data_IF_719427329584
#
_entry.id   IF_719427329584
#
_cell.length_a   1.000
_cell.length_b   1.000
_cell.length_c   1.000
_cell.angle_alpha   90.00
_cell.angle_beta   90.00
_cell.angle_gamma   90.00
#
_symmetry.space_group_name_H-M   'P 1'
#
loop_
_entity.id
_entity.type
_entity.pdbx_description
1 polymer ?
#
# COMPACT_ATOMS: atom_id res chain seq x y z
N UNK A 1 -16.95 -6.43 -53.07
CA UNK A 1 -16.41 -5.85 -52.01
C UNK A 1 -15.19 -6.68 -51.16
N UNK A 2 -13.70 -6.10 -51.48
CA UNK A 2 -13.40 -6.98 -50.85
C UNK A 2 -12.68 -6.31 -49.48
N UNK A 3 -12.60 -7.18 -48.14
CA UNK A 3 -12.49 -7.09 -46.88
C UNK A 3 -11.62 -6.26 -46.50
N UNK A 4 -11.24 -5.17 -46.33
CA UNK A 4 -10.24 -4.56 -45.90
C UNK A 4 -9.41 -5.04 -44.69
N UNK A 5 -8.31 -5.91 -44.81
CA UNK A 5 -7.68 -6.17 -43.43
C UNK A 5 -6.71 -4.97 -43.25
N UNK A 6 -7.39 -4.29 -42.45
CA UNK A 6 -5.94 -3.38 -41.56
C UNK A 6 -5.10 -4.46 -41.21
N UNK A 7 -4.22 -4.42 -41.02
CA UNK A 7 -3.07 -5.13 -40.46
C UNK A 7 -2.43 -3.72 -39.50
N UNK A 8 -3.15 -4.32 -38.60
CA UNK A 8 -2.55 -3.09 -37.37
C UNK A 8 -0.90 -4.11 -36.53
N UNK A 9 -0.09 -3.29 -37.22
CA UNK A 9 1.02 -3.32 -37.46
C UNK A 9 1.41 -3.34 -35.80
N UNK A 10 1.17 -4.24 -35.11
CA UNK A 10 1.17 -4.51 -33.45
C UNK A 10 2.37 -3.89 -33.27
N UNK A 11 2.90 -2.89 -33.06
CA UNK A 11 4.61 -2.34 -32.76
C UNK A 11 4.68 -2.35 -31.20
N UNK A 12 4.93 -3.55 -30.79
CA UNK A 12 5.21 -4.08 -29.33
C UNK A 12 6.20 -3.00 -28.70
N UNK A 13 5.50 -2.56 -28.35
CA UNK A 13 5.83 -1.36 -27.35
C UNK A 13 6.95 -1.89 -26.24
N UNK A 14 8.32 -1.74 -25.84
CA UNK A 14 9.11 -2.21 -24.83
C UNK A 14 8.51 -1.74 -23.94
N UNK A 15 8.19 -1.97 -22.82
CA UNK A 15 7.99 -1.81 -21.19
C UNK A 15 9.33 -1.93 -21.02
N UNK A 16 9.73 -0.50 -20.07
CA UNK A 16 10.81 -0.26 -19.43
C UNK A 16 10.27 -0.33 -17.31
N UNK A 17 10.60 -1.90 -17.94
CA UNK A 17 10.28 -2.05 -16.32
C UNK A 17 10.95 -1.66 -15.16
N UNK A 18 12.53 -1.52 -15.31
CA UNK A 18 13.50 -0.72 -14.59
C UNK A 18 12.65 0.74 -14.02
N UNK A 19 12.37 1.64 -14.98
CA UNK A 19 11.62 2.78 -14.82
C UNK A 19 10.29 2.88 -14.24
N UNK A 20 9.63 1.79 -14.73
CA UNK A 20 8.24 1.51 -13.96
C UNK A 20 8.38 1.61 -12.86
N UNK A 21 8.79 0.40 -12.26
CA UNK A 21 8.99 0.13 -10.74
C UNK A 21 10.31 2.05 -10.14
N UNK A 22 11.04 2.03 -10.47
CA UNK A 22 11.40 3.42 -10.25
C UNK A 22 10.31 4.29 -9.75
N UNK A 23 9.68 4.71 -10.88
CA UNK A 23 8.83 5.44 -10.84
C UNK A 23 7.55 5.23 -9.97
N UNK A 24 7.05 3.93 -9.44
CA UNK A 24 6.22 3.67 -8.96
C UNK A 24 6.66 3.50 -7.16
N UNK A 25 7.83 3.56 -6.96
CA UNK A 25 8.48 3.29 -5.75
C UNK A 25 8.25 4.92 -5.68
N UNK A 26 8.73 5.90 -6.30
CA UNK A 26 8.83 7.33 -6.08
C UNK A 26 7.44 7.94 -5.75
N UNK A 27 6.60 7.32 -6.75
CA UNK A 27 5.03 7.42 -6.27
C UNK A 27 4.56 7.12 -4.86
N UNK A 28 4.58 6.01 -4.23
CA UNK A 28 4.52 5.10 -3.27
C UNK A 28 4.97 6.03 -1.78
N UNK A 29 6.27 6.13 -2.22
CA UNK A 29 6.33 7.07 -1.17
C UNK A 29 6.07 8.24 -0.84
N UNK A 30 5.91 9.39 -1.98
CA UNK A 30 5.19 10.52 -1.96
C UNK A 30 3.70 10.39 -2.05
N UNK A 31 3.58 8.95 -2.04
CA UNK A 31 1.73 9.21 -1.75
C UNK A 31 1.47 9.36 -0.41
N UNK A 32 2.85 8.18 0.77
CA UNK A 32 2.59 8.03 2.22
C UNK A 32 2.91 9.58 2.88
N UNK A 33 3.86 10.08 2.40
CA UNK A 33 4.31 11.39 2.86
C UNK A 33 3.50 12.52 2.73
N UNK A 34 2.64 12.45 1.77
CA UNK A 34 1.26 13.03 1.38
C UNK A 34 -0.52 12.67 2.39
N UNK A 35 -0.54 11.31 2.01
CA UNK A 35 -1.65 10.69 2.64
C UNK A 35 -1.33 11.00 4.31
N UNK A 36 -0.40 10.52 5.02
CA UNK A 36 0.05 10.36 6.34
C UNK A 36 -0.04 11.37 7.23
N UNK A 37 -0.10 12.79 6.76
CA UNK A 37 -0.30 14.18 7.36
C UNK A 37 -1.77 14.66 6.90
N UNK A 38 -2.10 14.65 6.30
CA UNK A 38 -3.49 14.83 5.71
C UNK A 38 -4.57 14.29 6.46
N UNK A 39 -4.44 13.04 6.32
CA UNK A 39 -4.95 11.63 6.31
C UNK A 39 -5.38 11.94 8.25
N UNK A 40 -4.08 11.36 8.86
CA UNK A 40 -4.01 10.76 9.97
C UNK A 40 -3.51 11.76 11.27
N UNK A 41 -3.11 13.04 10.63
CA UNK A 41 -2.35 13.92 11.45
C UNK A 41 -3.90 15.11 11.68
N UNK A 42 -3.80 15.34 10.48
CA UNK A 42 -5.20 16.72 10.67
C UNK A 42 -6.24 16.09 10.55
N UNK A 43 -6.85 14.93 10.01
CA UNK A 43 -8.23 14.59 9.49
C UNK A 43 -8.73 15.17 8.70
N UNK A 44 -7.98 16.18 8.10
CA UNK A 44 -8.66 17.36 7.13
C UNK A 44 -9.52 16.95 6.08
N UNK A 45 -8.82 15.68 5.46
CA UNK A 45 -9.48 15.16 4.20
C UNK A 45 -9.33 14.03 3.62
N UNK A 46 -9.96 12.70 3.07
CA UNK A 46 -9.88 11.49 3.04
C UNK A 46 -9.65 11.33 1.28
N UNK A 47 -8.59 11.88 0.78
CA UNK A 47 -8.12 11.90 -0.29
C UNK A 47 -7.59 10.71 -0.79
N UNK A 48 -6.93 9.77 -0.31
CA UNK A 48 -7.01 8.02 -0.91
C UNK A 48 -8.45 7.14 -1.19
N UNK A 49 -9.29 7.99 -0.61
CA UNK A 49 -10.34 7.06 -0.26
C UNK A 49 -11.62 6.85 -1.41
N UNK A 50 -11.26 7.84 -2.40
CA UNK A 50 -12.17 7.87 -3.42
C UNK A 50 -11.61 6.83 -4.94
N UNK A 51 -12.25 6.84 -6.13
CA UNK A 51 -12.64 5.46 -6.65
C UNK A 51 -12.32 6.29 -8.18
N UNK A 52 -11.22 6.10 -9.05
CA UNK A 52 -10.01 5.70 -9.11
C UNK A 52 -9.45 7.09 -7.79
N UNK A 53 -8.46 6.98 -6.91
CA UNK A 53 -7.41 7.57 -5.74
C UNK A 53 -7.15 8.99 -6.37
N UNK A 54 -7.41 10.35 -5.66
CA UNK A 54 -7.22 11.35 -5.96
C UNK A 54 -5.63 11.32 -6.77
N UNK A 55 -4.63 11.40 -5.94
CA UNK A 55 -3.43 10.79 -5.91
C UNK A 55 -2.97 9.84 -7.42
N UNK A 56 -3.67 8.99 -7.61
CA UNK A 56 -3.35 8.09 -9.04
C UNK A 56 -3.92 8.68 -10.30
N UNK A 57 -4.70 9.67 -9.92
CA UNK A 57 -5.21 10.41 -11.29
C UNK A 57 -4.54 11.58 -11.48
N UNK A 58 -3.99 12.68 -10.18
CA UNK A 58 -2.93 13.12 -10.36
C UNK A 58 -1.86 13.08 -10.56
N UNK A 59 -0.79 11.84 -10.52
CA UNK A 59 0.55 11.18 -10.92
C UNK A 59 0.12 10.89 -12.59
N UNK A 60 -0.77 10.32 -12.65
CA UNK A 60 -1.49 10.04 -14.61
C UNK A 60 -1.28 10.99 -15.15
N UNK A 61 -1.89 12.29 -14.71
CA UNK A 61 -2.49 13.28 -15.07
C UNK A 61 -0.56 14.26 -15.56
N UNK A 62 -0.37 14.05 -14.35
CA UNK A 62 1.69 14.54 -14.46
C UNK A 62 2.03 14.13 -15.40
N UNK A 63 2.34 12.38 -15.55
CA UNK A 63 2.93 11.56 -16.33
C UNK A 63 2.63 12.10 -17.64
N UNK A 64 1.19 12.30 -18.26
CA UNK A 64 0.49 12.75 -19.43
C UNK A 64 1.34 13.95 -19.98
N UNK A 65 1.28 14.77 -19.13
CA UNK A 65 2.00 16.09 -19.53
C UNK A 65 3.41 15.98 -19.67
N UNK A 66 3.95 15.64 -18.67
CA UNK A 66 5.63 14.97 -18.99
C UNK A 66 5.61 13.73 -20.10
N UNK A 67 4.82 12.74 -20.96
CA UNK A 67 4.96 12.04 -21.67
C UNK A 67 5.74 12.01 -22.78
N UNK A 68 6.00 13.50 -23.18
CA UNK A 68 7.17 13.81 -24.82
C UNK A 68 8.43 13.40 -23.74
N UNK A 69 8.86 14.18 -22.86
CA UNK A 69 10.19 14.48 -22.09
C UNK A 69 10.90 13.00 -21.53
N UNK A 70 9.68 12.33 -21.00
CA UNK A 70 9.77 10.99 -20.16
C UNK A 70 9.98 9.98 -21.50
N UNK A 71 9.72 9.56 -22.48
CA UNK A 71 9.13 9.47 -23.47
C UNK A 71 8.62 7.94 -22.96
N UNK A 72 7.34 8.53 -22.90
CA UNK A 72 6.93 7.57 -21.93
C UNK A 72 5.54 6.57 -23.10
N UNK A 73 5.59 5.44 -23.07
CA UNK A 73 4.79 4.81 -23.59
C UNK A 73 3.67 4.43 -23.30
N UNK A 74 2.52 3.77 -23.91
CA UNK A 74 1.27 3.62 -23.10
C UNK A 74 0.91 2.50 -22.66
N UNK A 75 1.83 1.53 -22.75
CA UNK A 75 2.07 0.57 -21.77
C UNK A 75 2.67 0.53 -20.69
N UNK A 76 3.42 1.68 -20.35
CA UNK A 76 4.56 2.05 -19.55
C UNK A 76 3.46 3.04 -18.30
N UNK A 77 2.50 3.76 -19.40
CA UNK A 77 1.64 4.52 -18.28
C UNK A 77 0.44 3.42 -17.55
N UNK A 78 -0.21 2.64 -18.46
CA UNK A 78 -0.80 1.36 -18.11
C UNK A 78 -0.21 0.41 -16.88
N UNK A 79 1.06 0.43 -17.20
CA UNK A 79 1.68 -0.44 -15.84
C UNK A 79 2.28 0.34 -14.64
N UNK A 80 2.26 1.88 -14.89
CA UNK A 80 2.60 2.55 -13.67
C UNK A 80 0.87 2.76 -13.53
N UNK A 81 0.11 3.09 -13.69
CA UNK A 81 -1.09 2.73 -13.27
C UNK A 81 -2.09 1.50 -12.48
N UNK A 82 -1.92 0.35 -12.92
CA UNK A 82 -1.88 -1.04 -12.35
C UNK A 82 -1.15 -0.68 -11.00
N UNK A 83 0.60 -0.57 -11.53
CA UNK A 83 1.19 -0.40 -10.28
C UNK A 83 0.78 0.79 -8.80
N UNK A 84 0.23 1.90 -9.33
CA UNK A 84 -0.32 2.72 -8.30
C UNK A 84 -1.38 2.53 -7.80
N UNK A 85 -2.67 1.83 -8.74
CA UNK A 85 -3.63 1.08 -8.11
C UNK A 85 -3.35 -0.34 -6.81
N UNK A 86 -2.47 -0.68 -7.01
CA UNK A 86 -2.38 -1.90 -5.57
C UNK A 86 -1.18 -0.42 -4.45
N UNK A 87 -0.40 -0.14 -4.94
CA UNK A 87 0.34 0.90 -4.02
C UNK A 87 -0.79 1.80 -2.89
N UNK A 88 -1.49 2.01 -3.31
CA UNK A 88 -2.49 3.05 -2.53
C UNK A 88 -3.17 1.82 -1.62
N UNK A 89 -3.46 0.39 -1.92
CA UNK A 89 -4.53 0.01 -0.83
C UNK A 89 -3.86 -0.06 0.51
N UNK A 90 -2.68 -0.69 0.65
CA UNK A 90 -2.05 -0.38 2.42
C UNK A 90 -2.32 1.21 2.69
N UNK A 91 -2.16 2.02 1.92
CA UNK A 91 -1.84 3.50 2.49
C UNK A 91 -3.44 4.46 3.03
N UNK A 92 -4.97 3.47 2.28
CA UNK A 92 -5.56 3.65 2.85
C UNK A 92 -6.35 3.64 3.97
N UNK A 93 -7.41 4.73 4.39
CA UNK A 93 -8.00 3.88 5.83
C UNK A 93 -8.03 2.07 6.52
N UNK A 94 -9.00 1.36 4.86
CA UNK A 94 -8.90 0.19 5.10
C UNK A 94 -7.46 -0.48 5.12
N UNK A 95 -6.62 -0.05 4.73
CA UNK A 95 -5.24 -0.43 4.37
C UNK A 95 -4.43 -0.68 6.07
N UNK A 96 -2.95 -0.43 6.33
CA UNK A 96 -2.33 -0.48 7.42
C UNK A 96 -2.98 -0.01 8.78
N UNK A 97 -3.99 1.34 8.39
CA UNK A 97 -4.90 1.69 9.51
C UNK A 97 -5.55 1.16 10.29
N UNK A 98 -6.11 -0.08 9.91
CA UNK A 98 -7.28 -1.02 10.33
C UNK A 98 -6.65 -2.14 10.57
N UNK A 99 -5.53 -2.74 9.53
CA UNK A 99 -5.04 -4.16 9.40
C UNK A 99 -4.42 -4.48 10.90
N UNK A 100 -3.58 -2.84 11.33
CA UNK A 100 -2.64 -3.70 12.14
C UNK A 100 -3.03 -3.53 13.75
N UNK A 101 -4.23 -2.87 14.05
CA UNK A 101 -5.05 -2.64 15.16
C UNK A 101 -6.09 -3.85 15.51
N UNK A 102 -6.00 -4.47 14.02
CA UNK A 102 -7.29 -5.31 14.06
C UNK A 102 -6.48 -6.74 14.57
N UNK A 103 -4.99 -6.97 13.49
CA UNK A 103 -4.51 -7.95 14.07
C UNK A 103 -3.91 -8.01 15.31
N UNK A 104 -3.69 -7.12 16.21
CA UNK A 104 -3.00 -7.06 17.88
C UNK A 104 -4.55 -6.70 18.96
N UNK A 105 -5.54 -6.30 18.30
CA UNK A 105 -7.04 -6.24 19.53
C UNK A 105 -6.87 -7.51 20.03
N UNK A 106 -7.18 -8.77 19.44
CA UNK A 106 -7.17 -9.69 20.19
C UNK A 106 -6.37 -10.08 21.91
N UNK A 107 -5.09 -9.55 21.35
CA UNK A 107 -4.14 -9.60 23.24
C UNK A 107 -4.37 -8.83 23.71
N UNK A 108 -4.60 -7.67 23.08
CA UNK A 108 -4.36 -6.22 23.89
C UNK A 108 -5.94 -6.17 24.17
N UNK A 109 -6.74 -6.55 23.58
CA UNK A 109 -8.25 -6.41 24.99
C UNK A 109 -8.65 -7.57 25.34
N UNK A 110 -7.83 -8.61 25.58
CA UNK A 110 -7.77 -10.12 26.21
C UNK A 110 -8.52 -9.50 27.42
N UNK A 111 -9.95 -10.09 28.06
CA UNK A 111 -10.13 -10.16 29.49
C UNK A 111 -10.08 -11.49 29.67
N UNK A 112 -10.53 -12.11 31.46
CA UNK A 112 -11.03 -13.38 31.65
C UNK A 112 -12.25 -13.69 30.90
N UNK A 113 -13.24 -12.77 30.70
CA UNK A 113 -14.76 -12.86 30.96
C UNK A 113 -14.66 -13.18 29.33
N UNK A 114 -13.97 -12.89 28.03
CA UNK A 114 -13.67 -12.76 26.27
C UNK A 114 -12.60 -14.01 26.00
N UNK A 115 -13.00 -14.56 25.19
CA UNK A 115 -12.21 -15.59 24.72
C UNK A 115 -11.08 -15.36 23.59
N UNK A 116 -10.88 -13.80 23.89
CA UNK A 116 -10.16 -13.28 22.28
C UNK A 116 -8.28 -14.01 23.02
N UNK A 117 -8.26 -14.28 24.59
CA UNK A 117 -6.95 -14.67 24.41
C UNK A 117 -6.57 -16.61 23.80
N UNK A 118 -7.76 -17.10 23.89
CA UNK A 118 -7.48 -18.15 23.25
C UNK A 118 -7.65 -17.89 21.75
N UNK A 119 -8.53 -17.13 21.56
CA UNK A 119 -8.58 -17.01 19.67
C UNK A 119 -6.87 -16.24 19.19
N UNK A 120 -6.10 -15.86 20.21
CA UNK A 120 -5.09 -15.44 19.40
C UNK A 120 -4.10 -16.56 19.74
N UNK A 121 -4.34 -17.41 20.90
CA UNK A 121 -3.64 -18.61 20.67
C UNK A 121 -3.29 -19.90 19.56
N UNK A 122 -4.43 -19.46 19.10
CA UNK A 122 -4.73 -20.22 17.52
C UNK A 122 -4.18 -19.55 16.41
N UNK A 123 -3.89 -18.00 16.48
CA UNK A 123 -3.01 -17.42 15.49
C UNK A 123 -1.23 -18.11 15.46
N UNK A 124 -1.37 -18.38 13.61
CA UNK A 124 0.30 -18.52 13.97
C UNK A 124 1.28 -17.53 14.38
N UNK A 125 2.31 -18.28 14.88
CA UNK A 125 3.37 -17.94 15.40
C UNK A 125 4.47 -16.55 14.78
N UNK A 126 4.28 -16.27 13.87
CA UNK A 126 4.50 -15.47 12.60
C UNK A 126 3.49 -14.50 12.40
N UNK A 127 2.37 -14.83 12.88
CA UNK A 127 1.55 -13.65 12.46
C UNK A 127 1.33 -12.26 12.79
N UNK A 128 2.16 -12.06 14.08
CA UNK A 128 2.00 -10.86 14.42
C UNK A 128 2.78 -10.88 15.82
N UNK A 129 3.84 -9.58 15.92
CA UNK A 129 4.34 -9.79 17.27
C UNK A 129 3.73 -10.38 18.58
N UNK A 130 4.44 -11.42 19.00
CA UNK A 130 3.61 -12.37 20.17
C UNK A 130 3.90 -11.55 21.70
N UNK A 131 5.02 -9.99 21.62
CA UNK A 131 5.28 -10.10 22.98
C UNK A 131 3.98 -8.94 23.51
N UNK A 132 3.26 -9.45 24.44
CA UNK A 132 2.39 -7.97 24.85
C UNK A 132 2.87 -7.10 25.14
N UNK A 133 4.06 -6.38 25.95
CA UNK A 133 4.80 -5.07 25.64
C UNK A 133 4.64 -4.41 24.02
N UNK A 134 4.78 -5.20 23.01
CA UNK A 134 5.18 -4.71 21.91
C UNK A 134 3.56 -4.23 21.83
N UNK A 135 2.49 -5.16 21.36
CA UNK A 135 1.42 -5.24 21.63
C UNK A 135 0.60 -3.77 22.03
N UNK A 136 1.37 -3.88 23.48
CA UNK A 136 0.44 -2.77 24.01
C UNK A 136 1.09 -1.14 23.55
N UNK A 137 2.84 -1.40 23.08
CA UNK A 137 3.21 -0.19 22.79
C UNK A 137 3.04 0.42 21.66
N UNK A 138 2.26 -0.57 20.93
CA UNK A 138 1.25 -0.23 19.12
C UNK A 138 0.17 1.02 19.68
N UNK A 139 -0.81 0.52 20.96
CA UNK A 139 -1.66 0.66 21.18
C UNK A 139 -1.81 1.90 21.77
N UNK A 140 -0.95 2.19 22.75
CA UNK A 140 -0.57 3.02 24.14
C UNK A 140 0.75 4.08 23.61
N UNK A 141 1.29 3.72 22.91
CA UNK A 141 2.25 4.64 22.07
C UNK A 141 3.95 4.04 22.48
N UNK A 142 4.37 4.01 21.67
CA UNK A 142 5.86 3.57 22.32
C UNK A 142 6.75 4.43 22.30
N UNK A 143 7.97 4.73 23.54
CA UNK A 143 8.67 5.26 23.96
C UNK A 143 9.70 5.57 23.01
N UNK A 144 9.22 6.19 21.91
CA UNK A 144 9.61 6.87 20.15
C UNK A 144 10.74 5.96 19.98
N UNK A 145 10.51 4.59 19.99
CA UNK A 145 11.58 3.27 19.46
C UNK A 145 10.57 2.24 18.79
N UNK A 146 10.67 2.11 17.24
CA UNK A 146 9.96 1.05 16.73
C UNK A 146 10.72 0.12 16.67
N UNK A 147 10.19 -1.24 17.01
CA UNK A 147 10.68 -2.58 17.67
C UNK A 147 10.74 -3.38 16.05
N UNK A 148 11.73 -3.12 15.24
CA UNK A 148 11.70 -3.49 13.93
C UNK A 148 12.28 -5.16 14.18
N UNK A 149 12.91 -5.81 15.18
CA UNK A 149 13.43 -6.95 15.16
C UNK A 149 12.25 -7.91 15.40
N UNK A 150 10.82 -7.32 15.86
CA UNK A 150 10.00 -8.19 16.23
C UNK A 150 8.74 -8.22 15.06
N UNK A 151 9.33 -7.15 14.58
CA UNK A 151 8.07 -6.77 13.24
C UNK A 151 8.95 -7.73 11.56
N UNK A 152 10.20 -8.14 11.89
CA UNK A 152 10.88 -8.87 10.59
C UNK A 152 10.31 -10.10 10.62
N UNK A 153 10.15 -10.70 11.32
CA UNK A 153 9.49 -12.34 10.94
C UNK A 153 8.62 -12.21 10.52
N UNK A 154 7.25 -11.39 10.90
CA UNK A 154 5.81 -11.12 10.48
C UNK A 154 6.51 -10.63 8.89
N UNK A 155 7.09 -9.63 8.37
CA UNK A 155 7.04 -8.90 6.76
C UNK A 155 7.30 -9.83 6.21
N UNK A 156 8.60 -10.67 6.67
CA UNK A 156 9.04 -11.53 5.46
C UNK A 156 8.17 -12.46 5.48
N UNK A 157 7.82 -13.04 6.41
CA UNK A 157 6.35 -13.86 5.47
C UNK A 157 4.95 -13.44 4.97
N UNK A 158 4.96 -12.24 5.29
CA UNK A 158 3.77 -11.73 4.30
C UNK A 158 4.03 -11.60 2.89
N UNK A 159 5.56 -11.16 2.60
CA UNK A 159 6.15 -10.60 1.56
C UNK A 159 6.50 -11.66 0.61
N UNK A 160 7.10 -13.36 1.16
CA UNK A 160 7.58 -14.09 0.45
C UNK A 160 6.57 -15.34 0.41
#
# INVERSE_FOLDING_TARGET
MAPLTVIVEEKKQRVRWGFVIILGLVFTFLLNWWVLPTELYTGASNIAGGNPPVPVLLALTLLLLLRRWLQLSDAELLAFYLFACFALLPTTFGGVRSFFPTLMAPLYYATPDNRLKEFWEMLPDWWMPRDAAIVRGFFEGADGHIPWDAWLCPLMRWTL
#
